data_IF_925608227968
#
_entry.id   IF_925608227968
#
_cell.length_a   1.000
_cell.length_b   1.000
_cell.length_c   1.000
_cell.angle_alpha   90.00
_cell.angle_beta   90.00
_cell.angle_gamma   90.00
#
_symmetry.space_group_name_H-M   'P 1'
#
loop_
_entity.id
_entity.type
_entity.pdbx_description
1 polymer ?
2 non-polymer ?
3 water ?
#
# COMPACT_ATOMS: atom_id res chain seq x y z
N UNK A 2 11.22 10.65 -5.56
CA UNK A 2 12.02 9.46 -6.01
C UNK A 2 11.21 8.66 -7.03
N UNK A 3 9.95 8.37 -6.67
CA UNK A 3 9.03 7.49 -7.47
C UNK A 3 8.52 8.30 -8.66
N UNK A 4 8.80 7.79 -9.87
CA UNK A 4 8.42 8.37 -11.19
C UNK A 4 7.67 7.29 -11.98
N UNK A 5 6.81 6.57 -11.28
CA UNK A 5 5.85 5.68 -11.95
C UNK A 5 4.49 6.04 -11.37
N UNK A 6 3.63 6.64 -12.15
CA UNK A 6 2.22 6.83 -11.75
C UNK A 6 1.37 6.18 -12.81
N UNK A 7 0.18 5.78 -12.39
CA UNK A 7 -0.93 5.24 -13.21
C UNK A 7 -1.47 6.48 -13.94
N UNK A 8 -1.40 6.47 -15.26
CA UNK A 8 -2.13 7.42 -16.14
C UNK A 8 -3.60 7.01 -16.17
N UNK A 9 -4.49 7.99 -16.10
CA UNK A 9 -5.93 7.78 -16.37
C UNK A 9 -6.59 7.12 -15.18
N UNK A 10 -5.97 7.20 -14.00
CA UNK A 10 -6.52 6.53 -12.77
C UNK A 10 -7.94 7.04 -12.52
N UNK A 11 -8.86 6.11 -12.23
CA UNK A 11 -10.24 6.40 -11.74
C UNK A 11 -10.29 5.92 -10.28
N UNK A 12 -10.12 6.84 -9.32
CA UNK A 12 -9.93 6.53 -7.87
C UNK A 12 -11.18 5.81 -7.36
N UNK A 13 -12.35 6.12 -7.90
CA UNK A 13 -13.62 5.52 -7.40
C UNK A 13 -13.55 4.00 -7.60
N UNK A 14 -12.88 3.53 -8.65
CA UNK A 14 -12.80 2.09 -9.00
C UNK A 14 -11.81 1.32 -8.11
N UNK A 15 -11.06 1.95 -7.22
CA UNK A 15 -10.16 1.18 -6.29
C UNK A 15 -10.91 0.88 -4.99
N UNK A 16 -12.17 1.28 -4.87
CA UNK A 16 -12.96 1.09 -3.63
C UNK A 16 -13.01 -0.41 -3.28
N UNK A 17 -13.06 -0.69 -1.97
CA UNK A 17 -13.38 -2.04 -1.49
C UNK A 17 -12.17 -2.79 -0.93
N UNK A 18 -12.26 -4.12 -0.93
CA UNK A 18 -11.34 -5.06 -0.24
C UNK A 18 -9.98 -5.15 -0.92
N UNK A 19 -8.92 -5.05 -0.12
CA UNK A 19 -7.54 -5.32 -0.57
C UNK A 19 -6.75 -6.07 0.49
N UNK A 20 -5.72 -6.73 0.00
CA UNK A 20 -4.73 -7.53 0.77
C UNK A 20 -3.31 -7.03 0.45
N UNK A 21 -2.51 -6.79 1.48
CA UNK A 21 -1.08 -6.42 1.34
C UNK A 21 -0.28 -7.70 1.08
N UNK A 22 -0.21 -8.13 -0.18
CA UNK A 22 0.48 -9.39 -0.55
C UNK A 22 2.00 -9.22 -0.33
N UNK A 23 2.59 -8.12 -0.79
CA UNK A 23 4.04 -7.83 -0.65
C UNK A 23 4.28 -6.39 -0.24
N UNK A 24 5.40 -6.15 0.44
CA UNK A 24 5.81 -4.82 0.93
C UNK A 24 7.31 -4.70 0.72
N UNK A 25 7.77 -3.51 0.38
CA UNK A 25 9.21 -3.22 0.25
C UNK A 25 9.49 -1.81 0.78
N UNK A 26 10.70 -1.57 1.25
CA UNK A 26 11.09 -0.28 1.84
C UNK A 26 12.56 0.00 1.64
N UNK A 27 12.90 1.28 1.65
CA UNK A 27 14.26 1.82 1.40
C UNK A 27 15.16 1.50 2.61
N UNK A 28 14.56 1.27 3.76
CA UNK A 28 15.26 1.15 5.05
C UNK A 28 14.70 -0.07 5.76
N UNK A 29 15.57 -0.96 6.22
CA UNK A 29 15.16 -2.25 6.84
C UNK A 29 14.23 -1.94 8.02
N UNK A 30 14.55 -0.90 8.79
CA UNK A 30 13.88 -0.59 10.06
C UNK A 30 12.44 -0.12 9.80
N UNK A 31 12.09 0.24 8.56
CA UNK A 31 10.70 0.67 8.21
C UNK A 31 9.74 -0.54 8.20
N UNK A 32 10.26 -1.76 8.00
CA UNK A 32 9.42 -2.99 7.84
C UNK A 32 9.89 -4.16 8.73
N UNK A 33 11.04 -4.10 9.40
CA UNK A 33 11.68 -5.32 10.00
C UNK A 33 10.77 -6.00 11.05
N UNK A 34 10.32 -5.31 12.11
CA UNK A 34 9.45 -5.91 13.17
C UNK A 34 7.95 -5.70 12.88
N UNK A 35 7.09 -6.41 13.62
CA UNK A 35 5.62 -6.23 13.56
C UNK A 35 5.27 -4.77 13.86
N UNK A 36 6.00 -4.13 14.77
CA UNK A 36 5.73 -2.75 15.24
C UNK A 36 6.45 -1.72 14.36
N UNK A 37 7.14 -2.14 13.30
CA UNK A 37 7.91 -1.24 12.40
C UNK A 37 6.97 -0.18 11.87
N UNK A 38 7.45 1.06 11.64
CA UNK A 38 6.54 2.16 11.33
C UNK A 38 5.69 1.93 10.07
N UNK A 39 6.21 1.26 9.02
CA UNK A 39 5.43 1.16 7.76
C UNK A 39 4.91 -0.27 7.53
N UNK A 40 5.01 -1.13 8.53
CA UNK A 40 4.36 -2.47 8.52
C UNK A 40 2.87 -2.22 8.74
N UNK A 41 2.17 -1.83 7.68
CA UNK A 41 0.71 -1.54 7.70
C UNK A 41 0.03 -2.50 6.73
N UNK A 42 -1.09 -3.07 7.15
CA UNK A 42 -1.84 -4.10 6.38
C UNK A 42 -3.11 -3.43 5.93
N UNK A 43 -3.25 -3.24 4.63
CA UNK A 43 -4.45 -2.58 4.06
C UNK A 43 -5.63 -3.51 4.18
N UNK A 44 -6.79 -2.96 4.55
CA UNK A 44 -8.07 -3.73 4.68
C UNK A 44 -9.02 -3.28 3.58
N UNK A 45 -9.19 -1.98 3.41
CA UNK A 45 -10.24 -1.46 2.52
C UNK A 45 -9.86 -0.08 2.02
N UNK A 46 -10.18 0.18 0.77
CA UNK A 46 -10.07 1.56 0.23
C UNK A 46 -11.47 2.15 0.05
N UNK A 47 -11.66 3.37 0.56
CA UNK A 47 -12.95 4.14 0.59
C UNK A 47 -12.71 5.52 -0.04
N UNK A 48 -12.71 5.63 -1.37
CA UNK A 48 -12.62 6.94 -2.02
C UNK A 48 -13.90 7.72 -1.66
N UNK A 49 -13.79 9.02 -1.39
CA UNK A 49 -14.97 9.85 -1.07
C UNK A 49 -15.51 10.47 -2.36
N UNK A 50 -16.77 10.99 -2.34
CA UNK A 50 -17.35 11.73 -3.46
C UNK A 50 -16.46 12.85 -4.09
N UNK A 51 -15.80 13.61 -3.17
CA UNK A 51 -14.86 14.72 -3.48
C UNK A 51 -13.50 14.19 -4.02
N UNK A 52 -13.24 12.87 -3.94
CA UNK A 52 -12.07 12.18 -4.55
C UNK A 52 -10.86 12.09 -3.61
N UNK A 53 -11.09 12.26 -2.32
CA UNK A 53 -10.15 11.86 -1.25
C UNK A 53 -10.17 10.33 -1.16
N UNK A 54 -9.22 9.76 -0.44
CA UNK A 54 -9.10 8.29 -0.29
C UNK A 54 -8.98 7.98 1.19
N UNK A 55 -10.06 7.46 1.76
CA UNK A 55 -10.04 6.89 3.13
C UNK A 55 -9.39 5.51 3.05
N UNK A 56 -8.45 5.23 3.95
CA UNK A 56 -7.79 3.90 4.03
C UNK A 56 -8.10 3.28 5.39
N UNK A 57 -8.66 2.08 5.39
CA UNK A 57 -8.73 1.25 6.62
C UNK A 57 -7.53 0.29 6.58
N UNK A 58 -6.72 0.27 7.62
CA UNK A 58 -5.61 -0.72 7.73
C UNK A 58 -5.51 -1.30 9.15
N UNK A 59 -4.65 -2.28 9.32
CA UNK A 59 -4.25 -2.89 10.62
C UNK A 59 -2.77 -2.55 10.83
N UNK A 60 -2.39 -2.25 12.07
CA UNK A 60 -0.98 -1.99 12.48
C UNK A 60 -0.79 -2.48 13.91
N UNK A 61 0.25 -3.26 14.13
CA UNK A 61 0.73 -3.73 15.45
C UNK A 61 1.28 -2.53 16.22
N UNK A 62 0.64 -2.17 17.34
CA UNK A 62 1.04 -1.06 18.26
C UNK A 62 0.88 -1.51 19.71
N UNK A 63 1.96 -1.50 20.49
CA UNK A 63 1.91 -1.80 21.95
C UNK A 63 1.26 -3.17 22.16
N UNK A 64 1.72 -4.20 21.45
CA UNK A 64 1.37 -5.62 21.69
C UNK A 64 0.06 -6.11 21.05
N UNK A 65 -0.73 -5.24 20.41
CA UNK A 65 -2.04 -5.61 19.79
C UNK A 65 -2.05 -5.25 18.29
N UNK A 66 -2.84 -5.98 17.51
CA UNK A 66 -3.18 -5.66 16.10
C UNK A 66 -4.34 -4.67 16.12
N UNK A 67 -4.04 -3.38 15.93
CA UNK A 67 -4.98 -2.25 16.03
C UNK A 67 -5.53 -1.87 14.65
N UNK A 68 -6.79 -1.46 14.58
CA UNK A 68 -7.43 -0.94 13.34
C UNK A 68 -7.26 0.58 13.29
N UNK A 69 -6.82 1.10 12.15
CA UNK A 69 -6.53 2.52 11.91
C UNK A 69 -7.33 2.97 10.69
N UNK A 70 -7.75 4.23 10.69
CA UNK A 70 -8.39 4.92 9.54
C UNK A 70 -7.52 6.11 9.19
N UNK A 71 -7.00 6.15 7.96
CA UNK A 71 -6.12 7.22 7.40
C UNK A 71 -6.94 7.96 6.33
N UNK A 72 -6.76 9.26 6.17
CA UNK A 72 -7.36 9.96 5.00
C UNK A 72 -6.22 10.52 4.15
N UNK A 73 -6.21 10.14 2.89
CA UNK A 73 -5.24 10.63 1.90
C UNK A 73 -6.00 11.60 1.01
N UNK A 74 -5.65 12.88 1.13
CA UNK A 74 -6.29 14.01 0.43
C UNK A 74 -5.75 14.08 -1.00
N UNK A 75 -6.66 14.22 -1.95
CA UNK A 75 -6.35 14.34 -3.40
C UNK A 75 -5.48 15.56 -3.62
N UNK A 76 -4.71 15.53 -4.69
CA UNK A 76 -3.90 16.68 -5.19
C UNK A 76 -4.38 16.99 -6.62
N UNK A 77 -3.69 17.91 -7.31
CA UNK A 77 -3.94 18.21 -8.75
C UNK A 77 -3.61 16.98 -9.60
N UNK A 78 -2.81 16.04 -9.10
CA UNK A 78 -2.44 14.83 -9.88
C UNK A 78 -3.36 13.72 -9.41
N UNK A 79 -4.14 13.11 -10.30
CA UNK A 79 -5.07 12.08 -9.86
C UNK A 79 -4.39 10.91 -9.10
N UNK A 80 -3.13 10.59 -9.41
CA UNK A 80 -2.51 9.34 -8.86
C UNK A 80 -1.73 9.66 -7.59
N UNK A 81 -1.76 10.93 -7.14
CA UNK A 81 -0.98 11.37 -5.94
C UNK A 81 -1.90 11.95 -4.87
N UNK A 82 -1.74 11.48 -3.63
CA UNK A 82 -2.53 11.88 -2.44
C UNK A 82 -1.56 12.29 -1.35
N UNK A 83 -2.00 13.13 -0.40
CA UNK A 83 -1.16 13.67 0.70
C UNK A 83 -1.83 13.19 2.01
N UNK A 84 -1.05 12.66 2.94
CA UNK A 84 -1.45 12.37 4.36
C UNK A 84 -0.87 13.48 5.26
N UNK A 85 -1.64 13.99 6.23
CA UNK A 85 -1.21 15.10 7.15
C UNK A 85 -0.36 14.52 8.29
N UNK A 86 0.87 15.05 8.48
CA UNK A 86 1.87 14.57 9.48
C UNK A 86 2.84 15.69 9.83
N UNK A 87 3.69 15.47 10.83
CA UNK A 87 4.88 16.33 11.09
C UNK A 87 5.78 16.29 9.84
N UNK A 89 4.64 15.35 6.16
CA UNK A 89 4.25 15.63 4.75
C UNK A 89 4.51 14.40 3.88
N UNK A 90 3.56 13.46 3.80
CA UNK A 90 3.79 12.11 3.23
C UNK A 90 2.85 11.91 2.03
N UNK A 91 3.44 11.63 0.86
CA UNK A 91 2.74 11.43 -0.44
C UNK A 91 2.48 9.94 -0.64
N UNK A 92 1.28 9.62 -1.05
CA UNK A 92 0.86 8.29 -1.56
C UNK A 92 0.75 8.41 -3.08
N UNK A 93 1.48 7.57 -3.78
CA UNK A 93 1.43 7.49 -5.26
C UNK A 93 0.85 6.16 -5.66
N UNK A 94 -0.14 6.18 -6.54
CA UNK A 94 -0.66 4.93 -7.17
C UNK A 94 0.14 4.69 -8.45
N UNK A 95 0.91 3.62 -8.47
CA UNK A 95 1.87 3.32 -9.56
C UNK A 95 1.10 2.68 -10.70
N UNK A 96 0.17 1.80 -10.37
CA UNK A 96 -0.44 0.89 -11.37
C UNK A 96 -1.57 0.12 -10.70
N UNK A 97 -2.66 -0.07 -11.43
CA UNK A 97 -3.77 -0.94 -10.99
C UNK A 97 -4.57 -1.38 -12.20
N UNK A 98 -5.22 -2.53 -12.09
CA UNK A 98 -6.24 -3.00 -13.06
C UNK A 98 -7.59 -3.04 -12.36
N UNK A 99 -7.70 -2.50 -11.15
CA UNK A 99 -8.96 -2.35 -10.36
C UNK A 99 -9.51 -3.69 -9.88
N UNK A 100 -9.45 -4.73 -10.73
CA UNK A 100 -10.11 -6.04 -10.56
C UNK A 100 -9.24 -6.98 -9.73
N UNK A 101 -7.90 -6.84 -9.80
CA UNK A 101 -6.93 -7.84 -9.26
C UNK A 101 -5.85 -7.20 -8.41
N UNK A 102 -5.09 -6.21 -8.92
CA UNK A 102 -3.89 -5.67 -8.23
C UNK A 102 -3.87 -4.13 -8.21
N UNK A 103 -3.16 -3.58 -7.23
CA UNK A 103 -2.83 -2.14 -7.15
C UNK A 103 -1.46 -2.02 -6.51
N UNK A 104 -0.54 -1.33 -7.19
CA UNK A 104 0.79 -0.99 -6.64
C UNK A 104 0.79 0.45 -6.16
N UNK A 105 1.27 0.69 -4.95
CA UNK A 105 1.40 2.07 -4.46
C UNK A 105 2.69 2.19 -3.66
N UNK A 106 3.16 3.42 -3.58
CA UNK A 106 4.31 3.80 -2.73
C UNK A 106 3.88 4.93 -1.83
N UNK A 107 4.51 5.00 -0.66
CA UNK A 107 4.42 6.19 0.22
C UNK A 107 5.84 6.72 0.42
N UNK A 108 6.02 8.02 0.27
CA UNK A 108 7.37 8.62 0.39
C UNK A 108 7.26 9.90 1.22
N UNK A 109 8.33 10.25 1.95
CA UNK A 109 8.46 11.52 2.74
C UNK A 109 8.78 12.68 1.79
N UNK A 116 13.31 8.38 1.89
CA UNK A 116 12.61 7.33 2.69
C UNK A 116 11.29 6.96 2.01
N UNK A 117 10.90 5.67 1.99
CA UNK A 117 9.99 5.10 0.96
C UNK A 117 9.57 3.65 1.25
N UNK A 118 8.28 3.34 1.11
CA UNK A 118 7.70 1.98 1.23
C UNK A 118 6.67 1.79 0.15
N UNK A 119 6.69 0.62 -0.49
CA UNK A 119 5.72 0.28 -1.56
C UNK A 119 5.05 -1.05 -1.24
N UNK A 120 3.81 -1.21 -1.68
CA UNK A 120 3.09 -2.47 -1.51
C UNK A 120 2.53 -2.94 -2.83
N UNK A 121 2.39 -4.26 -2.93
CA UNK A 121 1.55 -4.94 -3.93
C UNK A 121 0.26 -5.41 -3.25
N UNK A 122 -0.86 -4.73 -3.56
CA UNK A 122 -2.21 -5.06 -3.07
C UNK A 122 -2.87 -5.96 -4.08
N UNK A 123 -3.65 -6.91 -3.60
CA UNK A 123 -4.44 -7.86 -4.44
C UNK A 123 -5.85 -7.95 -3.83
N UNK A 124 -6.83 -8.28 -4.67
CA UNK A 124 -8.28 -8.28 -4.28
C UNK A 124 -8.60 -9.51 -3.40
N UNK A 125 -7.78 -10.55 -3.47
CA UNK A 125 -8.10 -11.87 -2.86
C UNK A 125 -6.87 -12.44 -2.20
N UNK A 126 -7.06 -13.35 -1.21
CA UNK A 126 -5.97 -14.01 -0.48
C UNK A 126 -5.32 -15.14 -1.28
N UNK A 127 -4.68 -14.74 -2.37
CA UNK A 127 -4.01 -15.64 -3.34
C UNK A 127 -2.70 -14.97 -3.74
N UNK A 128 -1.67 -15.76 -4.00
CA UNK A 128 -0.37 -15.26 -4.52
C UNK A 128 -0.56 -15.03 -6.03
N UNK A 129 -0.54 -13.78 -6.45
CA UNK A 129 -0.71 -13.39 -7.86
C UNK A 129 0.68 -13.10 -8.41
N UNK A 130 1.21 -14.08 -9.14
CA UNK A 130 2.58 -14.04 -9.74
C UNK A 130 2.67 -12.84 -10.69
N UNK A 131 1.61 -12.57 -11.45
CA UNK A 131 1.58 -11.44 -12.40
C UNK A 131 1.71 -10.11 -11.64
N UNK A 132 0.97 -9.93 -10.55
CA UNK A 132 1.05 -8.70 -9.73
C UNK A 132 2.45 -8.58 -9.11
N UNK A 133 3.04 -9.66 -8.59
CA UNK A 133 4.41 -9.65 -8.00
C UNK A 133 5.48 -9.36 -9.07
N UNK A 134 5.35 -9.87 -10.29
CA UNK A 134 6.24 -9.51 -11.43
C UNK A 134 6.18 -7.99 -11.64
N UNK A 135 4.98 -7.44 -11.78
CA UNK A 135 4.79 -5.98 -11.97
C UNK A 135 5.39 -5.23 -10.79
N UNK A 136 5.19 -5.71 -9.55
CA UNK A 136 5.76 -5.06 -8.34
C UNK A 136 7.30 -5.05 -8.41
N UNK A 137 7.91 -6.20 -8.72
CA UNK A 137 9.38 -6.33 -8.77
C UNK A 137 9.96 -5.44 -9.88
N UNK A 138 9.31 -5.37 -11.04
CA UNK A 138 9.69 -4.42 -12.12
C UNK A 138 9.66 -2.97 -11.63
N UNK A 139 8.59 -2.55 -10.94
CA UNK A 139 8.43 -1.17 -10.45
C UNK A 139 9.53 -0.86 -9.43
N UNK A 140 9.96 -1.85 -8.64
CA UNK A 140 10.99 -1.67 -7.58
C UNK A 140 12.40 -1.62 -8.16
N UNK A 141 12.69 -2.24 -9.31
CA UNK A 141 14.04 -2.23 -9.96
C UNK A 141 14.57 -0.79 -9.99
N UNK A 142 13.68 0.19 -10.23
CA UNK A 142 14.00 1.63 -10.32
C UNK A 142 14.21 2.26 -8.94
N UNK A 143 14.01 1.55 -7.82
CA UNK A 143 13.93 2.20 -6.49
C UNK A 143 15.00 1.63 -5.56
N UNK A 144 15.45 2.38 -4.54
CA UNK A 144 16.52 1.92 -3.65
C UNK A 144 16.01 1.12 -2.44
N UNK A 145 15.44 -0.06 -2.67
CA UNK A 145 14.80 -0.86 -1.60
C UNK A 145 15.84 -1.75 -0.92
N UNK A 146 15.69 -2.01 0.38
CA UNK A 146 16.66 -2.84 1.15
C UNK A 146 15.93 -3.85 2.01
N UNK A 147 14.59 -3.84 2.00
CA UNK A 147 13.83 -4.96 2.62
C UNK A 147 12.57 -5.20 1.76
N UNK A 148 12.25 -6.46 1.56
CA UNK A 148 11.06 -6.93 0.81
C UNK A 148 10.44 -8.08 1.58
N UNK A 149 9.12 -8.01 1.81
CA UNK A 149 8.35 -9.07 2.54
C UNK A 149 7.25 -9.52 1.60
N UNK A 150 6.89 -10.79 1.65
CA UNK A 150 5.64 -11.29 1.04
C UNK A 150 4.95 -12.25 2.00
N UNK A 151 3.66 -12.39 1.82
CA UNK A 151 2.82 -13.18 2.75
C UNK A 151 2.14 -14.29 1.98
N UNK A 152 1.87 -15.36 2.71
CA UNK A 152 1.18 -16.54 2.14
C UNK A 152 -0.31 -16.39 2.36
N UNK A 153 -1.13 -17.21 1.68
CA UNK A 153 -2.58 -17.05 1.78
C UNK A 153 -3.16 -17.27 3.19
N UNK A 154 -2.51 -18.06 4.04
CA UNK A 154 -2.99 -18.30 5.43
C UNK A 154 -2.82 -17.01 6.22
N UNK A 155 -1.63 -16.41 6.14
CA UNK A 155 -1.29 -15.12 6.80
C UNK A 155 -2.21 -14.00 6.31
N UNK A 156 -2.59 -14.02 5.03
CA UNK A 156 -3.37 -12.89 4.48
C UNK A 156 -4.76 -12.89 5.11
N UNK A 157 -5.22 -14.06 5.60
CA UNK A 157 -6.58 -14.18 6.20
C UNK A 157 -6.55 -13.92 7.71
N UNK A 158 -5.41 -13.52 8.27
CA UNK A 158 -5.23 -13.25 9.72
C UNK A 158 -4.99 -11.76 9.94
N UNK A 159 -5.45 -11.27 11.08
CA UNK A 159 -5.23 -9.87 11.53
C UNK A 159 -3.71 -9.67 11.65
N UNK A 160 -3.19 -8.61 11.03
CA UNK A 160 -1.75 -8.28 11.05
C UNK A 160 -0.94 -9.45 10.51
N UNK A 161 -1.56 -10.36 9.73
CA UNK A 161 -0.84 -11.34 8.88
C UNK A 161 -0.02 -12.28 9.77
N UNK A 162 -0.52 -12.58 10.97
CA UNK A 162 0.17 -13.44 11.99
C UNK A 162 0.38 -14.83 11.39
X LIG B 1 -3.12 2.83 -2.53
X LIG B 1 -3.52 3.48 -1.23
X LIG B 1 -2.95 2.84 0.00
X LIG B 1 -2.22 3.83 0.87
X LIG B 1 -1.87 3.36 2.25
X LIG B 1 -1.10 4.39 3.03
X LIG B 1 -0.79 4.01 4.45
X LIG B 1 -0.38 5.18 5.31
X LIG B 1 0.79 4.91 6.20
X LIG B 1 0.54 5.29 7.64
X LIG B 1 1.73 5.21 8.39
#
# INVERSE_FOLDING_TARGET
LIVTQTMKGLDIQKVAGTWYSLAMAASDISLLDAQSAPLRVYVEELKPTPEGDLEILLQKWENGECAQKKIIAEKTKIPAVFKIDALNENKVLVLDTDYKKYLLFCMENSAEPEQSLACQCLVRTPEVDDEALEKFDKALKALPMHIRLSFNPTQLEEQCHI
DE1 CAA CAC CAE CAG CAI CAK CAJ CAH CAF CAD OAB
#
